data_IF_829965617408
#
_entry.id   IF_829965617408
#
_cell.length_a   1.000
_cell.length_b   1.000
_cell.length_c   1.000
_cell.angle_alpha   90.00
_cell.angle_beta   90.00
_cell.angle_gamma   90.00
#
_symmetry.space_group_name_H-M   'P 1'
#
loop_
_entity.id
_entity.type
_entity.pdbx_description
1 polymer ?
#
# COMPACT_ATOMS: atom_id res chain seq x y z
N UNK A 1 17.39 27.70 -86.42
CA UNK A 1 16.78 28.80 -85.83
C UNK A 1 16.50 28.69 -84.60
N UNK A 2 16.59 29.38 -83.80
CA UNK A 2 16.51 30.02 -82.37
C UNK A 2 14.96 30.18 -82.49
N UNK A 3 14.45 30.02 -81.05
CA UNK A 3 13.27 30.45 -80.42
C UNK A 3 13.06 29.33 -78.99
N UNK A 4 13.48 29.75 -77.87
CA UNK A 4 13.21 30.24 -76.56
C UNK A 4 11.99 29.68 -75.96
N UNK A 5 12.17 29.32 -74.79
CA UNK A 5 11.46 29.24 -73.51
C UNK A 5 10.06 29.08 -73.16
N UNK A 6 9.47 28.56 -72.27
CA UNK A 6 8.68 28.79 -70.89
C UNK A 6 8.91 27.93 -69.96
N UNK A 7 9.39 27.99 -69.01
CA UNK A 7 8.99 27.73 -67.69
C UNK A 7 7.66 27.00 -67.45
N UNK A 8 8.11 26.34 -66.41
CA UNK A 8 6.81 25.60 -65.40
C UNK A 8 7.36 25.17 -64.09
N UNK A 9 7.18 25.70 -63.23
CA UNK A 9 7.77 25.42 -61.76
C UNK A 9 6.46 23.95 -61.57
N UNK A 10 7.35 22.73 -60.96
CA UNK A 10 6.16 22.10 -59.63
C UNK A 10 7.03 21.89 -58.75
N UNK A 11 7.05 22.07 -57.51
CA UNK A 11 7.29 21.53 -56.80
C UNK A 11 7.12 20.16 -56.19
N UNK A 12 8.14 19.56 -56.32
CA UNK A 12 8.21 18.18 -55.74
C UNK A 12 7.58 18.08 -53.75
N UNK A 13 6.79 17.60 -53.64
CA UNK A 13 6.91 17.47 -52.06
C UNK A 13 7.03 16.40 -51.73
N UNK A 14 8.72 16.58 -50.52
CA UNK A 14 9.11 15.11 -49.96
C UNK A 14 8.16 14.97 -48.61
N UNK A 15 7.56 14.03 -48.71
CA UNK A 15 6.94 13.54 -47.69
C UNK A 15 7.57 12.89 -46.48
N UNK A 16 8.14 13.07 -45.67
CA UNK A 16 8.80 12.64 -44.79
C UNK A 16 7.95 12.19 -43.61
N UNK A 17 8.03 10.95 -43.48
CA UNK A 17 7.20 9.94 -42.49
C UNK A 17 8.19 10.41 -41.00
N UNK A 18 7.82 10.98 -40.12
CA UNK A 18 8.60 11.34 -39.12
C UNK A 18 7.39 10.17 -38.35
N UNK A 19 8.06 9.05 -38.59
CA UNK A 19 8.00 7.62 -36.93
C UNK A 19 8.71 8.35 -35.74
N UNK A 20 7.29 8.37 -34.89
CA UNK A 20 7.22 8.69 -33.59
C UNK A 20 7.74 7.97 -32.67
N UNK A 21 8.84 7.78 -32.62
CA UNK A 21 9.74 7.19 -31.47
C UNK A 21 9.08 7.83 -29.95
N UNK A 22 8.26 7.01 -29.51
CA UNK A 22 7.71 7.29 -28.21
C UNK A 22 8.70 7.03 -27.32
N UNK A 23 9.51 8.06 -26.74
CA UNK A 23 10.71 8.17 -25.50
C UNK A 23 9.24 7.80 -24.39
N UNK A 24 9.36 6.42 -23.38
CA UNK A 24 9.34 6.48 -22.23
C UNK A 24 9.86 7.32 -21.68
N UNK A 25 8.99 8.21 -20.40
CA UNK A 25 9.72 9.27 -19.78
C UNK A 25 10.18 8.69 -18.97
N UNK A 26 11.84 9.02 -18.56
CA UNK A 26 12.44 8.86 -17.42
C UNK A 26 11.61 8.78 -16.20
N UNK A 27 11.75 7.72 -15.30
CA UNK A 27 11.42 7.85 -13.83
C UNK A 27 12.44 9.05 -13.89
N UNK A 28 11.21 10.04 -13.08
CA UNK A 28 11.78 11.63 -12.61
C UNK A 28 12.13 11.21 -11.27
N UNK A 29 13.67 11.50 -11.02
CA UNK A 29 14.00 11.91 -9.82
C UNK A 29 14.07 12.94 -9.61
N UNK A 30 13.14 13.77 -8.74
CA UNK A 30 13.53 14.80 -8.25
C UNK A 30 14.14 15.01 -6.88
N UNK A 31 15.23 15.68 -6.45
CA UNK A 31 15.40 15.61 -4.85
C UNK A 31 14.98 17.44 -4.31
N UNK A 32 14.41 16.85 -3.27
CA UNK A 32 13.94 18.10 -2.63
C UNK A 32 13.66 17.60 -0.97
N UNK A 33 14.91 17.61 -0.45
CA UNK A 33 14.50 16.81 1.29
C UNK A 33 13.66 17.69 1.95
N UNK A 34 12.34 16.85 1.79
CA UNK A 34 11.48 17.36 2.84
C UNK A 34 11.40 15.86 4.21
N UNK A 35 11.84 16.34 5.20
CA UNK A 35 12.50 15.71 6.66
C UNK A 35 11.02 14.26 6.41
N UNK A 36 12.06 13.29 6.80
CA UNK A 36 11.26 12.23 7.07
C UNK A 36 10.18 11.81 7.69
N UNK A 37 9.27 12.17 7.48
CA UNK A 37 7.91 12.52 8.51
C UNK A 37 7.19 11.39 8.17
N UNK A 38 7.12 10.27 8.67
CA UNK A 38 6.14 8.79 8.14
C UNK A 38 6.44 8.26 6.76
N UNK A 39 7.49 8.17 6.14
CA UNK A 39 7.94 6.88 4.73
C UNK A 39 8.94 5.78 5.73
N UNK A 40 8.28 4.55 5.69
CA UNK A 40 8.93 3.11 5.80
C UNK A 40 10.45 3.37 5.51
N UNK A 41 10.90 3.04 7.00
CA UNK A 41 12.46 3.09 6.32
C UNK A 41 13.27 2.81 5.04
N UNK A 42 13.43 3.12 4.13
CA UNK A 42 13.77 2.81 2.57
C UNK A 42 14.50 1.33 3.21
N UNK A 43 15.56 1.50 4.24
CA UNK A 43 16.61 0.01 4.21
C UNK A 43 15.87 -1.12 4.27
N UNK A 44 14.01 -1.13 4.96
CA UNK A 44 13.85 -1.80 5.02
C UNK A 44 13.29 -2.67 3.94
N UNK A 45 13.10 -1.79 3.02
CA UNK A 45 12.32 -2.89 1.54
C UNK A 45 13.53 -3.26 0.68
N UNK A 46 12.52 -4.35 0.14
CA UNK A 46 13.19 -4.89 -0.77
C UNK A 46 12.02 -5.64 -2.11
N UNK A 47 13.01 -5.53 -3.08
CA UNK A 47 11.30 -5.87 -4.42
C UNK A 47 11.35 -7.30 -4.44
N UNK A 48 9.82 -7.61 -4.72
CA UNK A 48 9.34 -8.98 -4.36
C UNK A 48 10.33 -10.39 -5.16
N UNK A 49 10.59 -9.87 -6.47
CA UNK A 49 11.72 -10.61 -6.83
C UNK A 49 12.98 -11.46 -6.29
N UNK A 50 13.36 -10.12 -5.26
CA UNK A 50 14.46 -10.09 -4.56
C UNK A 50 14.06 -11.53 -3.41
N UNK A 51 13.34 -11.10 -2.68
CA UNK A 51 12.38 -11.55 -1.83
C UNK A 51 11.93 -12.94 -2.14
N UNK A 52 11.88 -13.08 -3.38
CA UNK A 52 11.26 -14.66 -3.98
C UNK A 52 12.86 -15.13 -3.65
N UNK A 53 13.78 -14.57 -4.08
CA UNK A 53 15.27 -15.35 -4.46
C UNK A 53 16.01 -15.92 -2.53
N UNK A 54 14.81 -15.01 -1.87
CA UNK A 54 15.63 -15.49 -0.60
C UNK A 54 14.24 -16.32 0.07
N UNK A 55 13.34 -16.69 -0.33
CA UNK A 55 12.03 -17.33 -0.39
C UNK A 55 12.64 -18.70 -1.08
N UNK A 56 12.98 -18.92 -2.58
CA UNK A 56 13.62 -20.33 -2.30
C UNK A 56 14.95 -21.00 -2.07
N UNK A 57 15.62 -20.06 -1.54
CA UNK A 57 16.33 -20.54 -0.79
C UNK A 57 16.57 -20.35 0.45
N UNK A 58 15.34 -20.43 1.49
CA UNK A 58 15.27 -20.71 2.76
C UNK A 58 16.09 -20.06 3.73
N UNK A 59 16.37 -18.46 2.98
CA UNK A 59 17.12 -17.28 3.42
C UNK A 59 15.89 -17.02 5.27
N UNK A 60 14.99 -16.95 4.58
CA UNK A 60 13.90 -15.87 5.60
C UNK A 60 12.63 -16.50 5.80
N UNK A 61 11.96 -16.26 6.99
CA UNK A 61 10.42 -16.64 7.32
C UNK A 61 9.99 -15.53 6.99
N UNK A 62 8.30 -16.01 5.67
CA UNK A 62 8.00 -14.53 5.36
C UNK A 62 7.03 -14.89 6.20
N UNK A 63 6.35 -13.47 6.44
CA UNK A 63 5.72 -13.13 7.66
C UNK A 63 4.03 -12.13 7.03
N UNK A 64 3.09 -12.61 6.60
CA UNK A 64 1.72 -12.08 6.62
C UNK A 64 1.27 -11.40 7.68
N UNK A 65 1.41 -10.02 7.49
CA UNK A 65 1.08 -8.81 8.28
C UNK A 65 -0.66 -8.74 8.23
N UNK A 66 -1.11 -9.33 7.18
CA UNK A 66 -3.01 -8.96 6.94
C UNK A 66 -3.97 -9.79 7.82
N UNK A 67 -4.94 -9.40 7.60
CA UNK A 67 -5.96 -10.27 8.62
C UNK A 67 -6.30 -11.74 8.43
N UNK A 68 -5.95 -12.53 9.92
CA UNK A 68 -6.50 -13.98 9.16
C UNK A 68 -7.11 -14.54 8.09
N UNK A 69 -8.40 -13.40 7.84
CA UNK A 69 -8.95 -13.81 6.93
C UNK A 69 -8.39 -13.99 5.69
N UNK A 70 -7.42 -12.78 4.82
CA UNK A 70 -6.59 -12.16 3.80
C UNK A 70 -5.89 -14.10 3.67
N UNK A 71 -4.97 -14.14 4.87
CA UNK A 71 -3.77 -14.84 4.63
C UNK A 71 -4.77 -16.66 4.61
N UNK A 72 -6.24 -16.70 4.91
CA UNK A 72 -6.47 -18.09 4.46
C UNK A 72 -7.57 -18.12 2.78
N UNK A 73 -7.66 -16.91 2.32
CA UNK A 73 -8.24 -16.81 1.19
C UNK A 73 -7.26 -17.01 0.47
N UNK A 74 -6.07 -16.59 0.68
CA UNK A 74 -4.78 -16.28 -0.20
C UNK A 74 -3.33 -15.79 -0.04
N UNK A 75 -2.35 -16.70 0.11
CA UNK A 75 -0.79 -15.52 0.68
C UNK A 75 0.47 -16.28 -0.02
N UNK A 76 1.17 -15.44 0.29
CA UNK A 76 2.53 -16.32 -0.31
C UNK A 76 2.89 -17.46 0.05
N UNK A 77 3.65 -18.35 -0.98
CA UNK A 77 4.01 -19.67 -0.28
C UNK A 77 5.02 -19.85 0.66
N UNK A 78 4.61 -20.64 1.51
CA UNK A 78 5.42 -21.05 3.06
C UNK A 78 5.54 -19.61 3.64
N UNK A 79 4.68 -18.61 3.88
CA UNK A 79 4.66 -17.92 4.67
C UNK A 79 3.73 -18.11 5.89
N UNK A 80 4.13 -17.57 6.76
CA UNK A 80 2.97 -17.99 8.21
C UNK A 80 1.82 -16.54 8.42
N UNK A 81 1.21 -16.43 9.15
CA UNK A 81 -0.04 -15.52 9.28
C UNK A 81 0.22 -15.17 10.94
N UNK A 82 0.65 -13.50 11.11
CA UNK A 82 1.14 -12.75 12.39
C UNK A 82 0.37 -11.91 11.90
N UNK A 83 -0.82 -11.49 11.74
CA UNK A 83 -1.38 -9.83 12.00
C UNK A 83 -0.71 -8.81 13.10
N UNK A 84 -0.75 -7.81 12.06
CA UNK A 84 -0.24 -6.82 12.49
C UNK A 84 -1.12 -6.30 13.82
N UNK A 85 -2.06 -6.36 14.18
CA UNK A 85 -2.69 -6.15 15.56
C UNK A 85 -2.22 -7.06 16.62
N UNK A 86 -1.68 -8.19 15.95
CA UNK A 86 -1.19 -8.98 16.88
C UNK A 86 0.49 -8.67 16.84
N UNK A 87 0.99 -8.08 15.89
CA UNK A 87 2.21 -7.50 16.25
C UNK A 87 2.24 -5.93 17.15
N UNK A 88 1.20 -5.57 17.05
CA UNK A 88 0.95 -3.65 17.35
C UNK A 88 0.79 -4.35 19.42
N UNK A 89 0.50 -5.61 19.78
CA UNK A 89 -0.15 -5.56 21.15
C UNK A 89 0.96 -6.46 21.99
N UNK A 90 1.73 -7.21 21.12
CA UNK A 90 2.67 -8.58 21.93
C UNK A 90 3.97 -7.82 21.76
N UNK A 91 4.63 -8.38 22.95
CA UNK A 91 5.96 -8.18 22.82
C UNK A 91 6.92 -9.44 23.12
N UNK A 92 6.23 -10.33 22.34
CA UNK A 92 6.81 -11.74 22.26
C UNK A 92 6.35 -12.41 20.67
N UNK A 93 7.28 -12.42 20.06
CA UNK A 93 6.69 -12.42 18.50
C UNK A 93 7.72 -13.80 18.30
N UNK A 94 6.96 -15.34 17.51
CA UNK A 94 7.41 -16.49 18.30
C UNK A 94 8.92 -16.62 17.29
N UNK A 95 9.48 -15.80 16.43
CA UNK A 95 10.54 -16.02 16.24
C UNK A 95 12.39 -15.73 16.70
N UNK A 96 13.56 -16.17 16.99
CA UNK A 96 14.37 -15.40 17.54
C UNK A 96 14.83 -14.28 16.66
N UNK A 97 15.47 -12.94 17.75
CA UNK A 97 15.72 -11.77 17.61
C UNK A 97 17.14 -11.60 16.17
N UNK A 98 17.26 -12.54 15.75
CA UNK A 98 18.68 -12.49 14.72
C UNK A 98 18.01 -13.32 13.82
N UNK A 99 16.69 -13.97 13.77
CA UNK A 99 16.08 -14.78 13.00
C UNK A 99 15.79 -13.84 11.49
N UNK A 100 16.29 -13.85 10.16
CA UNK A 100 15.98 -13.00 8.97
C UNK A 100 14.44 -13.23 8.93
N UNK A 101 13.90 -12.08 8.54
CA UNK A 101 12.21 -11.76 8.50
C UNK A 101 11.67 -11.15 7.20
N UNK A 102 10.78 -11.65 6.18
CA UNK A 102 10.43 -10.76 5.03
C UNK A 102 9.15 -10.58 5.47
N UNK A 103 8.62 -9.21 5.89
CA UNK A 103 7.34 -8.73 6.05
C UNK A 103 6.09 -8.76 4.54
N UNK A 104 5.29 -8.60 4.67
CA UNK A 104 4.31 -7.86 3.40
C UNK A 104 3.28 -7.65 3.82
N UNK A 105 2.09 -6.90 3.47
CA UNK A 105 0.88 -6.36 3.68
C UNK A 105 -0.21 -6.35 2.25
N UNK A 106 -1.30 -6.15 2.33
CA UNK A 106 -1.80 -6.20 0.69
C UNK A 106 -1.52 -5.33 -0.12
N UNK A 107 -1.05 -3.32 0.43
CA UNK A 107 -0.42 -2.48 -0.30
C UNK A 107 0.48 -1.38 0.29
N UNK A 108 1.17 -1.34 -0.35
CA UNK A 108 1.76 -1.38 -0.76
C UNK A 108 3.25 -2.00 0.20
N UNK A 109 3.27 -1.38 1.22
CA UNK A 109 3.99 -1.85 2.64
C UNK A 109 3.48 -1.30 4.09
N UNK A 110 2.59 -0.44 3.97
CA UNK A 110 2.56 0.32 4.97
C UNK A 110 2.49 -0.20 6.25
N UNK A 111 1.64 -1.36 6.62
CA UNK A 111 1.21 -2.26 7.76
C UNK A 111 2.18 -3.00 7.48
N UNK A 112 3.07 -3.46 7.14
CA UNK A 112 4.58 -4.26 7.15
C UNK A 112 5.17 -3.55 7.08
N UNK A 113 6.00 -2.20 6.79
CA UNK A 113 7.16 -1.36 7.35
C UNK A 113 6.27 -0.81 8.69
N UNK A 114 5.01 -0.79 9.22
CA UNK A 114 5.23 -0.52 10.38
C UNK A 114 5.42 -1.69 11.42
N UNK A 115 4.82 -2.79 11.18
CA UNK A 115 5.16 -4.49 11.96
C UNK A 115 7.03 -4.18 11.69
N UNK A 116 7.75 -3.99 10.72
CA UNK A 116 9.00 -4.11 10.74
C UNK A 116 9.48 -2.96 11.93
N UNK A 117 9.28 -1.91 11.78
CA UNK A 117 9.95 -0.92 12.73
C UNK A 117 9.40 -1.35 14.40
N UNK A 118 8.31 -2.02 14.71
CA UNK A 118 7.87 -2.52 15.90
C UNK A 118 9.20 -3.48 16.18
N UNK A 119 9.07 -4.72 15.49
CA UNK A 119 10.10 -5.74 15.40
C UNK A 119 11.63 -4.93 16.08
N UNK A 120 12.26 -4.14 15.03
CA UNK A 120 13.43 -3.53 15.53
C UNK A 120 13.78 -3.06 16.38
N UNK A 121 12.70 -2.24 17.28
CA UNK A 121 12.10 -1.91 18.16
C UNK A 121 12.84 -2.56 19.67
N UNK A 122 12.27 -3.72 19.10
CA UNK A 122 12.19 -5.21 19.83
C UNK A 122 13.50 -5.89 19.33
N UNK A 123 14.17 -5.12 18.86
CA UNK A 123 15.75 -5.98 19.08
C UNK A 123 15.75 -7.10 18.30
N UNK A 124 15.29 -7.20 17.11
CA UNK A 124 15.15 -7.88 15.47
C UNK A 124 15.88 -7.22 14.83
N UNK A 125 16.99 -8.27 14.19
CA UNK A 125 17.74 -7.71 13.66
C UNK A 125 18.24 -7.47 11.84
N UNK A 126 17.12 -8.71 11.59
CA UNK A 126 17.03 -8.91 10.68
C UNK A 126 15.83 -8.98 9.85
N UNK A 127 15.18 -7.60 9.28
CA UNK A 127 14.38 -7.21 8.87
C UNK A 127 13.65 -6.47 8.07
N UNK A 128 13.10 -7.60 6.94
CA UNK A 128 12.55 -6.72 5.54
C UNK A 128 11.44 -6.54 5.20
N UNK A 129 10.94 -5.55 3.92
CA UNK A 129 9.57 -5.42 3.91
C UNK A 129 9.47 -5.56 2.47
N UNK A 130 8.71 -6.64 1.75
CA UNK A 130 8.16 -6.55 0.62
C UNK A 130 7.65 -5.11 0.00
N UNK A 131 8.08 -4.44 -0.82
CA UNK A 131 8.18 -3.20 -1.40
C UNK A 131 6.62 -2.90 -2.26
N UNK A 132 6.29 -4.14 -3.06
CA UNK A 132 5.36 -4.45 -3.77
C UNK A 132 4.11 -5.02 -2.96
N UNK A 133 4.04 -5.33 -1.82
CA UNK A 133 3.37 -5.70 -1.30
C UNK A 133 2.54 -7.65 -1.64
N UNK A 134 1.83 -8.03 -0.98
CA UNK A 134 1.38 -9.39 -1.79
C UNK A 134 0.51 -9.31 -3.15
N UNK A 135 0.21 -7.88 -3.29
CA UNK A 135 -0.72 -7.68 -4.52
C UNK A 135 0.05 -7.93 -6.02
N UNK A 136 1.02 -6.40 -5.62
CA UNK A 136 2.28 -6.34 -6.52
C UNK A 136 3.13 -7.99 -6.84
N UNK A 137 3.25 -9.09 -5.54
CA UNK A 137 3.92 -10.21 -5.37
C UNK A 137 2.98 -11.11 -6.39
N UNK A 138 1.27 -10.92 -6.47
CA UNK A 138 0.96 -12.23 -7.27
C UNK A 138 0.69 -11.32 -8.79
N UNK A 139 0.51 -9.79 -8.90
CA UNK A 139 0.73 -9.68 -10.53
C UNK A 139 2.18 -10.41 -10.84
N UNK A 140 3.01 -10.08 -10.05
CA UNK A 140 4.08 -10.85 -11.49
C UNK A 140 3.94 -12.40 -11.66
N UNK A 141 2.73 -13.14 -11.10
CA UNK A 141 2.76 -13.92 -11.05
C UNK A 141 4.11 -14.91 -10.21
N UNK A 142 3.90 -14.69 -8.91
CA UNK A 142 5.19 -15.28 -7.98
C UNK A 142 3.77 -16.53 -6.99
N UNK A 143 4.84 -17.36 -6.64
CA UNK A 143 4.51 -18.78 -5.94
C UNK A 143 3.41 -18.03 -4.52
N UNK A 144 2.18 -18.71 -4.58
CA UNK A 144 1.27 -18.80 -4.02
C UNK A 144 0.57 -19.96 -3.23
N UNK A 145 -0.19 -19.44 -2.23
CA UNK A 145 -1.64 -20.73 -1.70
C UNK A 145 -2.60 -20.16 -1.87
N UNK A 146 -3.37 -20.89 -2.48
CA UNK A 146 -5.18 -20.23 -2.35
C UNK A 146 -5.55 -21.35 -1.47
N UNK A 147 -6.70 -20.25 -0.45
CA UNK A 147 -7.98 -21.26 -0.15
C UNK A 147 -8.89 -21.34 -0.90
N UNK A 148 -10.13 -21.89 0.22
CA UNK A 148 -11.04 -22.21 -0.88
C UNK A 148 -11.99 -20.91 -1.81
N UNK A 149 -12.46 -21.29 -2.98
CA UNK A 149 -12.87 -20.51 -3.79
C UNK A 149 -13.66 -19.75 -3.39
N UNK A 150 -14.53 -19.43 -2.09
CA UNK A 150 -15.81 -18.80 -1.71
C UNK A 150 -15.37 -17.80 -1.13
N UNK A 151 -13.92 -17.37 -0.49
CA UNK A 151 -13.17 -16.43 0.16
C UNK A 151 -12.87 -15.21 -0.84
N UNK A 152 -13.18 -15.19 -2.03
CA UNK A 152 -12.69 -14.59 -3.74
C UNK A 152 -13.37 -13.60 -3.43
N UNK A 153 -14.81 -12.95 -3.35
CA UNK A 153 -15.33 -11.68 -4.02
C UNK A 153 -14.71 -10.43 -3.43
N UNK A 154 -13.87 -10.22 -4.18
CA UNK A 154 -12.84 -8.74 -3.74
C UNK A 154 -13.67 -7.06 -3.96
N UNK A 155 -13.36 -6.44 -3.22
CA UNK A 155 -13.65 -4.63 -3.81
C UNK A 155 -12.50 -4.32 -3.85
N UNK A 156 -12.30 -3.34 -4.76
CA UNK A 156 -11.21 -2.58 -4.65
C UNK A 156 -11.36 -1.08 -5.00
N UNK A 157 -11.43 -0.36 -3.67
CA UNK A 157 -12.02 1.02 -4.01
C UNK A 157 -11.28 1.97 -3.40
N UNK A 158 -10.54 3.19 -4.02
CA UNK A 158 -9.74 4.04 -3.25
C UNK A 158 -11.03 5.14 -2.46
N UNK A 159 -10.30 5.03 -1.23
CA UNK A 159 -11.27 6.24 -0.67
C UNK A 159 -10.06 7.95 -0.58
N UNK A 160 -10.61 8.34 -0.35
CA UNK A 160 -9.62 9.95 0.12
C UNK A 160 -10.20 10.75 1.53
N UNK A 161 -9.86 11.52 2.09
CA UNK A 161 -10.53 11.80 3.31
C UNK A 161 -9.19 13.29 3.79
N UNK A 162 -9.78 13.79 4.64
CA UNK A 162 -8.48 14.62 5.53
C UNK A 162 -8.92 14.39 7.29
N UNK A 163 -7.92 14.69 7.45
CA UNK A 163 -7.96 14.27 9.31
C UNK A 163 -7.62 15.66 10.01
N UNK A 164 -8.48 16.20 10.45
CA UNK A 164 -8.44 17.53 11.61
C UNK A 164 -8.27 17.24 12.82
N UNK A 165 -8.36 17.98 13.79
CA UNK A 165 -8.56 17.99 15.25
C UNK A 165 -9.81 19.07 15.47
N UNK A 166 -10.18 19.13 16.60
CA UNK A 166 -11.42 19.70 17.11
C UNK A 166 -11.68 21.37 16.37
N UNK A 167 -10.99 22.38 16.18
CA UNK A 167 -10.47 23.22 15.96
C UNK A 167 -10.37 23.08 13.83
N UNK A 168 -10.86 22.00 13.53
CA UNK A 168 -10.20 22.05 12.03
C UNK A 168 -9.09 21.94 11.45
N UNK A 169 -8.47 22.04 12.19
CA UNK A 169 -6.33 22.03 12.06
C UNK A 169 -6.08 20.51 11.23
N UNK A 170 -5.71 21.14 10.42
CA UNK A 170 -5.09 19.47 9.37
C UNK A 170 -3.94 18.66 10.84
N UNK A 171 -4.54 17.38 10.89
CA UNK A 171 -3.50 16.59 11.49
C UNK A 171 -2.61 15.94 10.79
N UNK A 172 -1.27 16.34 10.52
CA UNK A 172 -0.13 15.68 9.38
C UNK A 172 0.16 14.59 9.79
N UNK A 173 0.62 13.57 9.07
CA UNK A 173 1.43 12.46 9.27
C UNK A 173 0.84 11.63 10.27
N UNK A 174 -0.15 11.37 10.68
CA UNK A 174 -0.84 10.62 11.27
C UNK A 174 -1.29 9.45 10.16
N UNK A 175 -1.63 8.06 11.14
CA UNK A 175 -2.03 6.90 10.33
C UNK A 175 -3.21 6.85 10.86
N UNK A 176 -4.24 6.89 9.13
CA UNK A 176 -5.51 6.74 9.39
C UNK A 176 -6.32 5.12 9.31
N UNK A 177 -6.80 4.48 10.00
CA UNK A 177 -6.91 3.12 9.78
C UNK A 177 -8.09 2.80 9.34
N UNK A 178 -8.52 2.22 8.31
CA UNK A 178 -10.04 1.06 8.03
C UNK A 178 -9.81 -0.22 8.26
N UNK A 179 -11.06 -0.57 9.47
CA UNK A 179 -11.20 -1.93 9.50
C UNK A 179 -12.55 -2.26 8.84
N UNK A 180 -12.61 -3.67 7.98
CA UNK A 180 -13.66 -3.87 8.30
C UNK A 180 -14.04 -5.28 9.35
N UNK A 181 -15.03 -4.57 10.02
CA UNK A 181 -15.04 -5.22 11.46
C UNK A 181 -15.87 -6.55 11.41
N UNK A 182 -16.74 -7.60 11.05
CA UNK A 182 -16.39 -8.72 10.51
C UNK A 182 -15.43 -9.56 10.25
N UNK A 183 -14.37 -9.33 9.30
CA UNK A 183 -13.17 -10.21 9.11
C UNK A 183 -11.81 -9.93 9.71
N UNK A 184 -11.93 -8.31 10.37
CA UNK A 184 -10.68 -7.85 11.09
C UNK A 184 -10.01 -7.30 9.42
N UNK A 185 -10.33 -7.21 8.65
CA UNK A 185 -9.39 -6.87 7.72
C UNK A 185 -8.90 -5.44 7.68
N UNK A 186 -7.56 -5.30 7.49
CA UNK A 186 -7.45 -3.89 7.80
C UNK A 186 -6.34 -2.78 6.98
N UNK A 187 -6.78 -1.83 6.27
CA UNK A 187 -6.00 -1.21 5.66
C UNK A 187 -5.67 0.37 6.06
N UNK A 188 -4.55 0.92 5.83
CA UNK A 188 -4.02 1.94 6.67
C UNK A 188 -3.33 2.74 5.45
N UNK A 189 -3.94 4.30 5.47
CA UNK A 189 -2.76 5.37 4.76
C UNK A 189 -2.29 6.40 5.97
N UNK A 190 -1.01 7.34 5.72
CA UNK A 190 -0.64 8.16 6.38
C UNK A 190 -1.08 9.00 5.71
N UNK A 191 -1.04 10.65 6.42
CA UNK A 191 -1.42 12.28 6.20
C UNK A 191 -0.77 12.52 5.57
N UNK A 192 -0.90 13.55 4.69
CA UNK A 192 0.34 14.45 4.80
C UNK A 192 0.68 15.16 5.42
N UNK A 193 1.12 16.65 4.94
CA UNK A 193 1.30 18.08 5.44
C UNK A 193 0.18 18.91 5.74
N UNK A 194 -0.90 18.40 5.14
CA UNK A 194 -1.96 19.25 4.99
C UNK A 194 -3.34 18.32 5.34
N UNK A 195 -3.35 17.16 6.59
CA UNK A 195 -3.55 16.53 6.82
C UNK A 195 -4.65 15.32 5.94
N UNK A 196 -4.70 15.47 4.41
CA UNK A 196 -5.02 14.33 3.70
C UNK A 196 -4.33 13.10 3.50
N UNK A 197 -5.04 12.27 3.31
CA UNK A 197 -4.58 10.56 3.10
C UNK A 197 -5.64 10.18 1.66
N UNK A 198 -4.92 9.41 0.82
CA UNK A 198 -5.71 8.50 0.51
C UNK A 198 -5.31 6.86 0.22
N UNK A 199 -6.10 6.22 -0.06
CA UNK A 199 -5.63 5.18 0.62
C UNK A 199 -6.90 3.77 -0.26
N UNK A 200 -6.14 2.62 -0.25
CA UNK A 200 -6.81 2.11 -1.95
C UNK A 200 -7.15 0.67 -0.70
N UNK A 201 -8.39 0.50 -0.28
CA UNK A 201 -9.17 -0.66 0.21
C UNK A 201 -9.05 -1.62 -1.09
N UNK A 202 -8.19 -2.92 -0.05
CA UNK A 202 -8.58 -4.03 -0.78
C UNK A 202 -8.89 -5.40 -0.09
N UNK A 203 -10.06 -5.50 0.28
CA UNK A 203 -11.15 -6.21 0.82
C UNK A 203 -11.51 -7.13 0.50
N UNK A 204 -11.61 -8.69 0.86
CA UNK A 204 -11.99 -9.90 0.12
C UNK A 204 -13.07 -10.38 0.87
N UNK A 205 -14.11 -10.60 0.23
CA UNK A 205 -15.61 -11.16 0.53
C UNK A 205 -16.28 -10.31 1.85
N UNK A 206 -16.03 -9.20 1.34
CA UNK A 206 -17.44 -8.41 2.17
C UNK A 206 -18.53 -7.78 1.37
N UNK A 207 -19.67 -7.36 2.39
CA UNK A 207 -20.99 -7.30 1.72
C UNK A 207 -21.15 -5.92 1.64
N UNK A 208 -22.10 -5.14 1.35
CA UNK A 208 -22.04 -3.70 0.84
C UNK A 208 -22.79 -2.92 2.36
N UNK A 209 -23.53 -4.00 3.04
CA UNK A 209 -23.83 -3.29 4.01
C UNK A 209 -22.74 -3.48 5.35
N UNK A 210 -22.08 -4.45 5.68
CA UNK A 210 -21.41 -4.92 6.74
C UNK A 210 -20.09 -3.54 7.47
N UNK A 211 -19.95 -3.75 8.08
CA UNK A 211 -19.28 -2.04 8.95
C UNK A 211 -18.11 -2.28 8.63
N UNK A 212 -17.59 -0.81 8.25
CA UNK A 212 -16.42 -0.31 8.38
C UNK A 212 -16.46 0.46 9.85
N UNK A 213 -14.97 0.65 10.52
CA UNK A 213 -14.84 1.64 11.01
C UNK A 213 -13.57 2.22 10.50
N UNK A 214 -13.58 3.74 10.96
CA UNK A 214 -12.49 4.57 10.33
C UNK A 214 -11.97 5.21 12.09
N UNK A 215 -10.63 5.36 11.80
CA UNK A 215 -9.92 5.73 12.72
C UNK A 215 -8.42 5.76 12.81
N UNK A 216 -7.97 6.32 14.18
CA UNK A 216 -6.14 6.62 14.36
C UNK A 216 -6.48 4.97 14.70
N UNK A 217 -5.11 5.13 15.40
CA UNK A 217 -4.53 3.79 16.39
C UNK A 217 -4.95 3.78 17.38
N UNK A 218 -5.95 2.55 18.26
CA UNK A 218 -6.84 2.75 19.00
C UNK A 218 -7.66 3.29 19.53
N UNK A 219 -7.93 4.10 18.61
CA UNK A 219 -9.24 5.19 18.49
C UNK A 219 -9.99 5.26 17.86
N UNK A 220 -11.71 4.94 17.98
CA UNK A 220 -12.40 4.54 16.69
C UNK A 220 -13.05 6.48 16.49
N UNK A 221 -13.23 6.66 15.09
CA UNK A 221 -13.58 8.26 14.85
C UNK A 221 -14.99 8.25 14.02
N UNK A 222 -15.54 6.92 13.56
CA UNK A 222 -16.58 6.86 12.81
C UNK A 222 -17.00 5.38 12.10
N UNK A 223 -17.90 5.11 11.75
CA UNK A 223 -18.72 3.67 11.79
C UNK A 223 -19.37 3.82 10.25
N UNK A 224 -19.46 3.04 9.23
CA UNK A 224 -20.00 3.24 7.79
C UNK A 224 -19.56 2.01 7.35
N UNK A 225 -20.98 1.82 6.55
CA UNK A 225 -21.04 0.41 5.18
C UNK A 225 -20.13 0.77 4.21
N UNK A 226 -19.58 -0.08 3.18
CA UNK A 226 -19.23 -0.26 2.60
C UNK A 226 -19.73 0.89 0.99
N UNK A 227 -21.02 0.58 1.26
CA UNK A 227 -21.94 1.43 0.38
C UNK A 227 -22.30 2.45 0.53
N UNK A 228 -22.04 3.34 1.80
CA UNK A 228 -21.13 4.85 2.30
C UNK A 228 -20.19 5.13 2.00
N UNK A 229 -19.39 4.68 1.63
CA UNK A 229 -18.24 5.12 1.35
C UNK A 229 -18.28 6.06 0.20
N UNK A 230 -18.98 7.56 0.30
CA UNK A 230 -18.96 8.11 -0.23
C UNK A 230 -17.76 9.04 -1.08
N UNK A 231 -17.44 10.12 -2.06
CA UNK A 231 -16.21 11.00 -3.03
C UNK A 231 -16.16 11.94 -2.90
N UNK A 232 -15.78 12.63 -1.70
CA UNK A 232 -14.35 12.88 -1.01
C UNK A 232 -14.69 12.08 0.19
N UNK A 233 -14.60 11.04 1.29
CA UNK A 233 -15.02 11.14 2.68
C UNK A 233 -14.10 11.98 3.48
N UNK A 234 -15.20 13.07 3.26
CA UNK A 234 -14.38 14.72 4.55
C UNK A 234 -14.50 13.82 5.88
N UNK A 235 -13.63 13.26 6.10
CA UNK A 235 -13.36 12.95 7.89
C UNK A 235 -13.25 14.34 8.71
N UNK A 236 -14.25 14.88 9.54
CA UNK A 236 -14.15 15.70 10.49
C UNK A 236 -13.86 15.01 12.12
N UNK A 237 -12.66 14.67 12.79
CA UNK A 237 -12.81 13.83 13.39
C UNK A 237 -12.15 15.03 14.79
N UNK A 238 -12.82 15.53 15.12
CA UNK A 238 -12.32 16.04 16.52
C UNK A 238 -12.26 14.92 17.60
N UNK A 239 -10.70 14.79 17.79
CA UNK A 239 -10.33 14.34 19.12
C UNK A 239 -10.83 14.96 20.52
N UNK A 240 -12.19 14.69 20.73
CA UNK A 240 -12.85 15.22 21.93
C UNK A 240 -11.52 14.57 22.63
N UNK A 241 -10.93 15.08 23.86
CA UNK A 241 -9.77 14.63 24.47
C UNK A 241 -10.89 14.33 26.10
N UNK A 242 -10.99 13.26 26.55
CA UNK A 242 -12.26 12.55 27.78
C UNK A 242 -11.23 10.98 27.28
N UNK A 243 -10.61 10.73 28.08
CA UNK A 243 -10.45 10.48 29.29
C UNK A 243 -9.00 9.64 29.96
N UNK A 244 -8.16 11.35 30.88
CA UNK A 244 -6.83 10.91 31.49
C UNK A 244 -7.65 9.43 32.45
N UNK A 245 -6.88 8.31 32.66
CA UNK A 245 -7.65 7.80 33.79
C UNK A 245 -6.74 8.09 34.99
#
# INVERSE_FOLDING_TARGET
>A
MYKALKTGFLALGCFIAVLSLQAQAPYRTQPQQEQSHGEIDPALLIPAKEAYEMQKKNLAVFVDVRSRFEYNAEHIQNAISFPYKDISMTNQFPFPKDKSLVMYCGCPHHLSGMSAEILKKQGYSQVKVINEGYWGWKQMGLPIVQGPPEALKRISQTIEGQLTDAQNHPLAYHDVFVEHLPTGQLEAARTNSQGHFQMHLHFASVLPEEQLAIGLKDIRLTRLTLKELEKPLKLSLPLKTAQAQ
#
